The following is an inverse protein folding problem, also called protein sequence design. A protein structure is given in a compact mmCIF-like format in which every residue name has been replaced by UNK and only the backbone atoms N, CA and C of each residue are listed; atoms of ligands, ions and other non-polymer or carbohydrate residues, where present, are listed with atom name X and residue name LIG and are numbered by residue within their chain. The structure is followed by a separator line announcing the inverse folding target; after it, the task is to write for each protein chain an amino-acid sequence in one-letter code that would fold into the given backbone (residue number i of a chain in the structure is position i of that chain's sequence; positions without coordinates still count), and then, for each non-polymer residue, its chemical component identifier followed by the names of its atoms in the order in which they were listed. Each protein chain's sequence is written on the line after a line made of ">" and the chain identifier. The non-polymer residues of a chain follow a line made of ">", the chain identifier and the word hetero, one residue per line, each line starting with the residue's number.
data_IF_226907849935
#
_entry.id   IF_226907849935
#
_cell.length_a   1.000
_cell.length_b   1.000
_cell.length_c   1.000
_cell.angle_alpha   90.00
_cell.angle_beta   90.00
_cell.angle_gamma   90.00
#
_symmetry.space_group_name_H-M   'P 1'
#
loop_
_entity.id
_entity.type
_entity.pdbx_description
1 polymer ?
2 non-polymer ?
3 non-polymer ?
4 non-polymer ?
5 non-polymer ?
6 non-polymer ?
7 non-polymer ?
8 water ?
#
# COMPACT_ATOMS: atom_id res chain seq x y z
N UNK A 7 -9.56 -20.66 1.45
CA UNK A 7 -10.47 -19.52 1.16
C UNK A 7 -9.66 -18.26 0.96
N UNK A 8 -10.30 -17.29 0.33
CA UNK A 8 -9.66 -15.99 0.10
C UNK A 8 -9.28 -15.30 1.41
N UNK A 9 -8.13 -14.66 1.38
CA UNK A 9 -7.59 -13.95 2.55
C UNK A 9 -8.09 -12.52 2.58
N UNK A 10 -9.03 -12.24 3.47
CA UNK A 10 -9.73 -10.96 3.54
C UNK A 10 -9.53 -10.32 4.90
N UNK A 11 -9.14 -9.05 4.89
CA UNK A 11 -8.96 -8.30 6.13
C UNK A 11 -9.85 -7.08 6.12
N UNK A 12 -10.52 -6.83 7.24
CA UNK A 12 -11.46 -5.72 7.39
C UNK A 12 -11.16 -4.94 8.66
N UNK A 13 -11.23 -3.62 8.52
CA UNK A 13 -10.92 -2.69 9.62
C UNK A 13 -11.89 -1.53 9.58
N UNK A 14 -12.48 -1.21 10.72
CA UNK A 14 -13.22 0.04 10.94
C UNK A 14 -12.60 0.80 12.10
N UNK A 15 -12.33 2.07 11.88
CA UNK A 15 -11.78 2.93 12.94
C UNK A 15 -12.28 4.33 12.84
N UNK A 16 -12.65 4.86 13.98
CA UNK A 16 -13.01 6.26 14.05
C UNK A 16 -12.37 7.00 15.19
N UNK A 17 -12.06 8.25 14.89
CA UNK A 17 -11.56 9.22 15.86
C UNK A 17 -12.37 10.50 15.76
N UNK A 18 -11.97 11.54 16.51
CA UNK A 18 -12.64 12.85 16.37
C UNK A 18 -12.26 13.51 15.06
N UNK A 19 -11.19 13.02 14.40
CA UNK A 19 -10.68 13.56 13.11
C UNK A 19 -11.28 12.88 11.87
N UNK A 20 -11.45 11.57 11.93
CA UNK A 20 -11.77 10.77 10.74
C UNK A 20 -12.64 9.56 11.07
N UNK A 21 -13.25 8.99 10.03
CA UNK A 21 -14.00 7.75 10.10
C UNK A 21 -13.66 6.91 8.88
N UNK A 22 -13.10 5.73 9.11
CA UNK A 22 -12.53 4.91 8.03
C UNK A 22 -13.03 3.46 8.11
N UNK A 23 -13.32 2.92 6.93
CA UNK A 23 -13.63 1.48 6.75
C UNK A 23 -12.85 0.94 5.58
N UNK A 24 -12.15 -0.17 5.80
CA UNK A 24 -11.36 -0.82 4.76
C UNK A 24 -11.66 -2.31 4.72
N UNK A 25 -11.72 -2.85 3.50
CA UNK A 25 -11.78 -4.29 3.27
C UNK A 25 -10.87 -4.62 2.11
N UNK A 26 -9.90 -5.49 2.35
CA UNK A 26 -8.98 -5.92 1.30
C UNK A 26 -8.94 -7.43 1.17
N UNK A 27 -9.04 -7.87 -0.08
CA UNK A 27 -8.88 -9.28 -0.46
C UNK A 27 -7.54 -9.46 -1.15
N UNK A 28 -6.64 -10.21 -0.49
CA UNK A 28 -5.31 -10.52 -1.05
C UNK A 28 -5.38 -11.38 -2.30
N UNK A 29 -6.44 -12.18 -2.38
CA UNK A 29 -6.66 -13.14 -3.46
C UNK A 29 -7.76 -12.65 -4.39
N UNK A 30 -7.74 -11.36 -4.66
CA UNK A 30 -8.78 -10.69 -5.41
C UNK A 30 -8.68 -10.79 -6.91
N UNK A 31 -9.55 -10.02 -7.55
CA UNK A 31 -9.61 -9.89 -9.01
C UNK A 31 -9.50 -8.43 -9.47
N UNK A 32 -8.89 -7.62 -8.62
CA UNK A 32 -8.68 -6.21 -8.96
C UNK A 32 -9.90 -5.32 -8.88
N UNK A 33 -10.84 -5.67 -8.01
CA UNK A 33 -12.06 -4.86 -7.81
C UNK A 33 -11.65 -3.57 -7.09
N UNK A 34 -11.91 -2.47 -7.78
CA UNK A 34 -11.56 -1.11 -7.34
C UNK A 34 -12.79 -0.42 -6.75
N UNK A 35 -12.74 -0.10 -5.46
CA UNK A 35 -13.89 0.47 -4.76
C UNK A 35 -13.48 1.40 -3.61
N UNK A 36 -12.73 2.44 -3.98
CA UNK A 36 -12.14 3.37 -3.03
C UNK A 36 -12.72 4.77 -3.11
N UNK A 37 -13.22 5.24 -1.96
CA UNK A 37 -13.72 6.61 -1.79
C UNK A 37 -13.26 7.18 -0.46
N UNK A 38 -12.17 7.93 -0.52
CA UNK A 38 -11.48 8.44 0.68
C UNK A 38 -11.81 9.88 1.03
N UNK A 39 -12.48 10.58 0.12
CA UNK A 39 -12.59 12.04 0.22
C UNK A 39 -11.42 12.79 -0.38
N UNK A 40 -10.44 12.04 -0.89
CA UNK A 40 -9.23 12.59 -1.49
C UNK A 40 -9.12 11.97 -2.90
N UNK A 41 -9.58 12.71 -3.92
CA UNK A 41 -9.67 12.08 -5.25
C UNK A 41 -8.37 11.52 -5.79
N UNK A 42 -7.25 12.20 -5.55
CA UNK A 42 -5.99 11.69 -6.08
C UNK A 42 -5.62 10.34 -5.43
N UNK A 43 -5.85 10.26 -4.13
CA UNK A 43 -5.59 9.02 -3.41
C UNK A 43 -6.50 7.88 -3.92
N UNK A 44 -7.75 8.21 -4.23
CA UNK A 44 -8.63 7.21 -4.84
C UNK A 44 -8.03 6.64 -6.13
N UNK A 45 -7.50 7.53 -6.98
CA UNK A 45 -6.88 7.11 -8.25
C UNK A 45 -5.67 6.19 -7.99
N UNK A 46 -4.90 6.50 -6.96
CA UNK A 46 -3.75 5.67 -6.58
C UNK A 46 -4.18 4.30 -6.06
N UNK A 47 -5.21 4.29 -5.24
CA UNK A 47 -5.76 3.03 -4.72
C UNK A 47 -6.35 2.16 -5.83
N UNK A 48 -6.85 2.80 -6.88
CA UNK A 48 -7.25 2.04 -8.08
C UNK A 48 -6.10 1.32 -8.77
N UNK A 49 -4.89 1.90 -8.75
CA UNK A 49 -3.72 1.18 -9.33
C UNK A 49 -3.38 -0.02 -8.48
N UNK A 50 -3.52 0.18 -7.17
CA UNK A 50 -3.25 -0.89 -6.22
C UNK A 50 -4.12 -2.10 -6.59
N UNK A 51 -5.40 -1.83 -6.84
CA UNK A 51 -6.33 -2.88 -7.26
C UNK A 51 -6.02 -3.43 -8.66
N UNK A 52 -5.90 -2.53 -9.63
CA UNK A 52 -5.72 -2.94 -11.04
C UNK A 52 -4.43 -3.71 -11.30
N UNK A 53 -3.35 -3.28 -10.64
CA UNK A 53 -2.01 -3.89 -10.88
C UNK A 53 -1.60 -4.91 -9.87
N UNK A 54 -2.16 -4.80 -8.68
CA UNK A 54 -1.91 -5.81 -7.63
C UNK A 54 -2.91 -6.95 -7.62
N UNK A 55 -4.05 -6.76 -8.30
CA UNK A 55 -5.19 -7.69 -8.29
C UNK A 55 -5.81 -7.87 -6.90
N UNK A 56 -5.54 -6.97 -6.00
CA UNK A 56 -6.27 -6.90 -4.74
C UNK A 56 -7.67 -6.40 -5.01
N UNK A 57 -8.64 -6.90 -4.25
CA UNK A 57 -9.93 -6.19 -4.14
C UNK A 57 -9.78 -5.19 -3.03
N UNK A 58 -10.04 -3.93 -3.36
CA UNK A 58 -9.78 -2.80 -2.46
C UNK A 58 -11.08 -2.02 -2.27
N UNK A 59 -11.62 -2.09 -1.05
CA UNK A 59 -12.79 -1.33 -0.65
C UNK A 59 -12.37 -0.39 0.46
N UNK A 60 -12.54 0.89 0.21
CA UNK A 60 -12.24 1.92 1.20
C UNK A 60 -13.34 2.96 1.23
N UNK A 61 -13.78 3.29 2.43
CA UNK A 61 -14.63 4.45 2.68
C UNK A 61 -14.00 5.27 3.78
N UNK A 62 -13.87 6.56 3.53
CA UNK A 62 -13.38 7.46 4.57
C UNK A 62 -14.02 8.82 4.47
N UNK A 63 -14.26 9.39 5.62
CA UNK A 63 -14.63 10.80 5.78
C UNK A 63 -13.72 11.40 6.83
N UNK A 64 -13.61 12.71 6.86
CA UNK A 64 -12.76 13.33 7.87
C UNK A 64 -12.60 14.81 7.67
N UNK A 65 -11.67 15.36 8.42
CA UNK A 65 -11.50 16.81 8.58
C UNK A 65 -10.68 17.46 7.47
N UNK A 66 -11.11 17.23 6.22
CA UNK A 66 -10.33 17.71 5.05
C UNK A 66 -10.30 19.25 4.92
N UNK A 67 -11.19 19.92 5.63
CA UNK A 67 -11.18 21.40 5.73
C UNK A 67 -9.96 21.92 6.50
N UNK A 68 -9.41 21.09 7.37
CA UNK A 68 -8.16 21.39 8.07
C UNK A 68 -6.98 21.09 7.15
N UNK A 69 -7.02 19.90 6.57
CA UNK A 69 -5.85 19.33 5.84
C UNK A 69 -6.39 17.98 5.28
N UNK A 70 -5.86 17.47 4.18
CA UNK A 70 -6.10 16.05 3.83
C UNK A 70 -5.33 15.11 4.76
N UNK A 71 -4.42 15.65 5.57
CA UNK A 71 -3.48 14.86 6.34
C UNK A 71 -4.10 13.77 7.21
N UNK A 72 -5.02 14.13 8.09
CA UNK A 72 -5.52 13.12 9.03
C UNK A 72 -6.23 11.98 8.28
N UNK A 73 -7.04 12.35 7.29
CA UNK A 73 -7.72 11.34 6.46
C UNK A 73 -6.71 10.39 5.78
N UNK A 74 -5.74 10.99 5.11
CA UNK A 74 -4.71 10.23 4.41
C UNK A 74 -4.03 9.22 5.34
N UNK A 75 -3.64 9.72 6.50
CA UNK A 75 -2.97 8.91 7.52
C UNK A 75 -3.86 7.77 8.01
N UNK A 76 -5.10 8.09 8.35
CA UNK A 76 -5.99 7.09 8.94
C UNK A 76 -6.42 6.04 7.92
N UNK A 77 -6.55 6.42 6.66
CA UNK A 77 -6.77 5.44 5.61
C UNK A 77 -5.58 4.48 5.53
N UNK A 78 -4.38 5.03 5.49
CA UNK A 78 -3.17 4.22 5.40
C UNK A 78 -3.02 3.28 6.60
N UNK A 79 -3.26 3.80 7.80
CA UNK A 79 -3.17 2.97 9.01
C UNK A 79 -4.12 1.79 8.91
N UNK A 80 -5.36 2.07 8.51
CA UNK A 80 -6.38 1.02 8.41
C UNK A 80 -6.03 0.01 7.31
N UNK A 81 -5.52 0.46 6.18
CA UNK A 81 -5.07 -0.48 5.13
C UNK A 81 -3.97 -1.39 5.67
N UNK A 82 -3.01 -0.81 6.39
CA UNK A 82 -1.94 -1.65 6.96
C UNK A 82 -2.47 -2.73 7.89
N UNK A 83 -3.39 -2.34 8.75
CA UNK A 83 -4.01 -3.32 9.68
C UNK A 83 -4.78 -4.39 8.89
N UNK A 84 -5.51 -3.97 7.87
CA UNK A 84 -6.26 -4.93 7.04
C UNK A 84 -5.35 -5.94 6.37
N UNK A 85 -4.21 -5.47 5.89
CA UNK A 85 -3.18 -6.36 5.28
C UNK A 85 -2.68 -7.36 6.32
N UNK A 86 -2.35 -6.84 7.49
CA UNK A 86 -1.86 -7.70 8.59
C UNK A 86 -2.87 -8.80 8.92
N UNK A 87 -4.13 -8.41 9.06
CA UNK A 87 -5.21 -9.36 9.38
C UNK A 87 -5.37 -10.40 8.26
N UNK A 88 -5.42 -9.95 7.02
CA UNK A 88 -5.56 -10.87 5.89
C UNK A 88 -4.40 -11.86 5.79
N UNK A 89 -3.19 -11.40 6.07
CA UNK A 89 -2.00 -12.27 5.98
C UNK A 89 -1.89 -13.43 7.00
N UNK A 90 -2.34 -13.18 8.24
CA UNK A 90 -2.13 -14.17 9.32
C UNK A 90 -0.68 -14.51 9.61
N UNK A 91 -0.41 -15.82 9.73
CA UNK A 91 0.94 -16.37 10.06
C UNK A 91 1.83 -16.49 8.87
N UNK A 92 1.33 -16.00 7.75
CA UNK A 92 2.06 -15.90 6.47
C UNK A 92 2.55 -17.28 5.90
N UNK A 93 1.79 -18.32 6.23
CA UNK A 93 2.19 -19.67 5.77
C UNK A 93 2.16 -19.77 4.25
N UNK A 94 3.24 -20.28 3.69
CA UNK A 94 3.29 -20.63 2.27
C UNK A 94 3.45 -19.51 1.26
N UNK A 95 3.71 -18.30 1.73
CA UNK A 95 3.79 -17.11 0.86
C UNK A 95 5.19 -16.86 0.37
N UNK A 96 5.28 -16.08 -0.71
CA UNK A 96 6.59 -15.66 -1.23
C UNK A 96 7.36 -14.78 -0.24
N UNK A 97 6.62 -13.95 0.50
CA UNK A 97 7.12 -13.06 1.57
C UNK A 97 7.80 -11.80 1.06
N UNK A 98 8.68 -11.97 0.08
CA UNK A 98 9.43 -10.89 -0.54
C UNK A 98 8.82 -10.50 -1.87
N UNK A 99 8.83 -9.21 -2.16
CA UNK A 99 8.45 -8.69 -3.47
C UNK A 99 9.44 -7.65 -3.94
N UNK A 100 9.62 -7.57 -5.24
CA UNK A 100 10.66 -6.71 -5.86
C UNK A 100 10.15 -6.34 -7.25
N UNK A 101 9.84 -5.07 -7.50
CA UNK A 101 9.42 -4.69 -8.84
C UNK A 101 9.76 -3.23 -9.08
N UNK A 102 10.19 -2.95 -10.31
CA UNK A 102 10.45 -1.59 -10.77
C UNK A 102 9.53 -1.30 -11.95
N UNK A 103 8.71 -0.27 -11.81
CA UNK A 103 7.72 0.12 -12.82
C UNK A 103 7.94 1.54 -13.28
N UNK A 104 7.81 1.76 -14.59
CA UNK A 104 7.81 3.11 -15.08
C UNK A 104 6.41 3.67 -15.22
N UNK A 105 6.34 4.99 -15.33
CA UNK A 105 5.20 5.65 -15.98
C UNK A 105 5.86 6.77 -16.79
N UNK A 106 5.94 6.56 -18.09
CA UNK A 106 6.65 7.47 -18.99
C UNK A 106 8.07 7.69 -18.46
N UNK A 107 8.45 8.93 -18.19
CA UNK A 107 9.82 9.26 -17.77
C UNK A 107 10.12 8.84 -16.33
N UNK A 108 9.09 8.59 -15.52
CA UNK A 108 9.29 8.17 -14.13
C UNK A 108 9.61 6.68 -14.06
N UNK A 109 10.42 6.33 -13.08
CA UNK A 109 10.83 4.94 -12.88
C UNK A 109 11.05 4.74 -11.39
N UNK A 110 10.26 3.85 -10.80
CA UNK A 110 10.25 3.68 -9.34
C UNK A 110 10.47 2.21 -8.99
N UNK A 111 11.46 1.97 -8.14
CA UNK A 111 11.75 0.64 -7.60
C UNK A 111 11.11 0.47 -6.22
N UNK A 112 10.35 -0.61 -6.06
CA UNK A 112 9.85 -1.02 -4.75
C UNK A 112 10.32 -2.43 -4.42
N UNK A 113 10.91 -2.54 -3.24
CA UNK A 113 11.25 -3.82 -2.67
C UNK A 113 10.62 -3.91 -1.28
N UNK A 114 10.00 -5.04 -0.96
CA UNK A 114 9.37 -5.19 0.34
C UNK A 114 9.51 -6.62 0.85
N UNK A 115 9.47 -6.71 2.17
CA UNK A 115 9.54 -7.96 2.92
C UNK A 115 8.43 -7.93 3.96
N UNK A 116 7.51 -8.89 3.86
CA UNK A 116 6.46 -9.08 4.85
C UNK A 116 7.07 -9.77 6.08
N UNK A 117 7.80 -8.97 6.85
CA UNK A 117 8.74 -9.43 7.88
C UNK A 117 8.19 -9.43 9.30
N UNK A 118 7.14 -8.65 9.50
CA UNK A 118 6.66 -8.32 10.84
C UNK A 118 7.37 -7.17 11.53
N UNK A 119 8.32 -6.55 10.85
CA UNK A 119 9.13 -5.43 11.37
C UNK A 119 8.87 -4.21 10.50
N UNK A 120 8.28 -3.15 11.06
CA UNK A 120 8.01 -1.99 10.21
C UNK A 120 9.29 -1.21 9.87
N UNK A 121 9.45 -0.87 8.60
CA UNK A 121 10.52 0.04 8.18
C UNK A 121 10.11 0.63 6.84
N UNK A 122 10.28 1.94 6.68
CA UNK A 122 10.16 2.59 5.39
C UNK A 122 11.48 3.26 5.01
N UNK A 123 11.99 2.86 3.85
CA UNK A 123 13.07 3.58 3.17
C UNK A 123 12.41 4.29 1.99
N UNK A 124 12.63 5.60 1.88
CA UNK A 124 11.90 6.40 0.89
C UNK A 124 12.77 7.57 0.47
N UNK A 125 12.92 7.74 -0.84
CA UNK A 125 13.74 8.84 -1.33
C UNK A 125 13.09 9.64 -2.45
N UNK A 126 11.77 9.55 -2.57
CA UNK A 126 11.11 10.30 -3.64
C UNK A 126 11.36 11.80 -3.46
N UNK A 127 11.54 12.46 -4.59
CA UNK A 127 11.65 13.93 -4.62
C UNK A 127 10.61 14.37 -5.66
N UNK A 128 9.48 14.76 -5.13
CA UNK A 128 8.31 15.12 -5.93
C UNK A 128 8.39 16.62 -6.15
N UNK A 129 8.54 17.10 -7.41
CA UNK A 129 8.96 18.49 -7.58
C UNK A 129 7.89 19.55 -7.49
N UNK A 130 6.64 19.15 -7.27
CA UNK A 130 5.56 20.12 -7.05
C UNK A 130 4.87 19.81 -5.73
N UNK A 131 4.24 20.85 -5.18
CA UNK A 131 3.62 20.74 -3.86
C UNK A 131 2.20 20.17 -3.88
N UNK A 132 1.49 20.36 -4.98
CA UNK A 132 0.10 19.88 -5.14
C UNK A 132 -0.06 19.21 -6.47
N UNK A 133 -0.60 18.00 -6.44
CA UNK A 133 -1.01 17.28 -7.64
C UNK A 133 -2.53 17.28 -7.57
N UNK A 134 -3.16 18.00 -8.48
CA UNK A 134 -4.55 18.38 -8.25
C UNK A 134 -4.64 19.16 -6.97
N UNK A 135 -5.47 18.71 -6.04
CA UNK A 135 -5.56 19.31 -4.69
C UNK A 135 -4.79 18.55 -3.61
N UNK A 136 -4.05 17.52 -4.02
CA UNK A 136 -3.38 16.60 -3.09
C UNK A 136 -1.97 17.06 -2.77
N UNK A 137 -1.73 17.26 -1.47
CA UNK A 137 -0.42 17.65 -0.93
C UNK A 137 0.57 16.50 -1.10
N UNK A 138 1.62 16.72 -1.89
CA UNK A 138 2.53 15.63 -2.23
C UNK A 138 3.40 15.15 -1.07
N UNK A 139 3.45 15.89 0.04
CA UNK A 139 4.09 15.34 1.25
C UNK A 139 3.34 14.12 1.79
N UNK A 140 2.06 14.02 1.44
CA UNK A 140 1.23 12.95 1.99
C UNK A 140 1.51 11.58 1.41
N UNK A 141 2.23 11.52 0.30
CA UNK A 141 2.63 10.25 -0.28
C UNK A 141 3.54 9.48 0.68
N UNK A 142 4.57 10.14 1.17
CA UNK A 142 5.48 9.48 2.11
C UNK A 142 4.70 9.03 3.34
N UNK A 143 3.83 9.90 3.82
CA UNK A 143 3.07 9.60 5.04
C UNK A 143 2.14 8.40 4.84
N UNK A 144 1.54 8.29 3.65
CA UNK A 144 0.69 7.14 3.33
C UNK A 144 1.49 5.84 3.53
N UNK A 145 2.65 5.77 2.88
CA UNK A 145 3.45 4.55 2.98
C UNK A 145 3.98 4.31 4.37
N UNK A 146 4.39 5.37 5.07
CA UNK A 146 4.90 5.21 6.43
C UNK A 146 3.84 4.62 7.36
N UNK A 147 2.64 5.18 7.29
CA UNK A 147 1.56 4.73 8.15
C UNK A 147 1.15 3.28 7.82
N UNK A 148 1.09 2.97 6.53
CA UNK A 148 0.77 1.61 6.09
C UNK A 148 1.80 0.61 6.64
N UNK A 149 3.08 0.97 6.51
CA UNK A 149 4.16 0.14 7.04
C UNK A 149 4.00 -0.08 8.56
N UNK A 150 3.66 1.00 9.25
CA UNK A 150 3.66 0.95 10.72
C UNK A 150 2.65 -0.03 11.29
N UNK A 151 1.47 -0.12 10.67
CA UNK A 151 0.46 -1.05 11.14
C UNK A 151 0.54 -2.44 10.48
N UNK A 152 1.02 -2.53 9.25
CA UNK A 152 1.19 -3.84 8.60
C UNK A 152 2.40 -4.62 9.09
N UNK A 153 3.40 -3.92 9.63
CA UNK A 153 4.65 -4.57 10.01
C UNK A 153 5.43 -5.07 8.80
N UNK A 154 5.52 -4.22 7.79
CA UNK A 154 6.21 -4.46 6.53
C UNK A 154 7.52 -3.72 6.48
N UNK A 155 8.54 -4.34 5.88
CA UNK A 155 9.77 -3.66 5.48
C UNK A 155 9.57 -3.21 4.04
N UNK A 156 9.66 -1.90 3.79
CA UNK A 156 9.35 -1.34 2.49
C UNK A 156 10.41 -0.33 2.08
N UNK A 157 10.97 -0.50 0.90
CA UNK A 157 11.91 0.45 0.29
C UNK A 157 11.31 0.94 -1.03
N UNK A 158 11.28 2.27 -1.17
CA UNK A 158 10.79 2.97 -2.37
C UNK A 158 11.92 3.86 -2.85
N UNK A 159 12.36 3.64 -4.08
CA UNK A 159 13.50 4.33 -4.67
C UNK A 159 13.13 4.97 -5.99
N UNK A 160 13.34 6.28 -6.07
CA UNK A 160 13.10 7.03 -7.31
C UNK A 160 14.33 6.91 -8.19
N UNK A 161 14.17 6.24 -9.31
CA UNK A 161 15.28 6.06 -10.26
C UNK A 161 15.27 7.11 -11.38
N UNK A 162 14.10 7.66 -11.67
CA UNK A 162 13.92 8.70 -12.69
C UNK A 162 12.55 9.29 -12.45
N UNK A 163 12.35 10.48 -13.01
CA UNK A 163 11.03 11.10 -12.99
C UNK A 163 11.09 12.60 -12.86
N UNK A 164 10.08 13.23 -13.45
CA UNK A 164 9.91 14.68 -13.37
C UNK A 164 8.47 15.08 -13.06
N UNK A 165 7.53 14.50 -13.75
CA UNK A 165 6.13 14.84 -13.55
C UNK A 165 5.63 14.21 -12.24
N UNK A 166 5.04 15.03 -11.36
CA UNK A 166 4.67 14.56 -10.03
C UNK A 166 3.64 13.42 -10.06
N UNK A 167 2.63 13.55 -10.90
CA UNK A 167 1.63 12.49 -11.07
C UNK A 167 2.30 11.20 -11.55
N UNK A 168 3.21 11.33 -12.51
CA UNK A 168 3.92 10.13 -12.99
C UNK A 168 4.73 9.46 -11.88
N UNK A 169 5.47 10.26 -11.12
CA UNK A 169 6.28 9.73 -10.03
C UNK A 169 5.41 8.96 -9.02
N UNK A 170 4.33 9.60 -8.59
CA UNK A 170 3.50 9.00 -7.54
C UNK A 170 2.79 7.76 -8.06
N UNK A 171 2.25 7.85 -9.27
CA UNK A 171 1.52 6.72 -9.84
C UNK A 171 2.41 5.53 -10.13
N UNK A 172 3.60 5.79 -10.66
CA UNK A 172 4.57 4.70 -10.86
C UNK A 172 4.89 4.03 -9.52
N UNK A 173 4.98 4.82 -8.45
CA UNK A 173 5.23 4.25 -7.11
C UNK A 173 4.13 3.28 -6.73
N UNK A 174 2.88 3.71 -6.89
CA UNK A 174 1.75 2.83 -6.55
C UNK A 174 1.71 1.58 -7.44
N UNK A 175 2.05 1.70 -8.72
CA UNK A 175 2.10 0.53 -9.60
C UNK A 175 3.18 -0.46 -9.18
N UNK A 176 4.37 0.06 -8.90
CA UNK A 176 5.48 -0.78 -8.46
C UNK A 176 5.15 -1.45 -7.13
N UNK A 177 4.61 -0.67 -6.20
CA UNK A 177 4.19 -1.18 -4.88
C UNK A 177 3.15 -2.29 -5.05
N UNK A 178 2.15 -2.04 -5.89
CA UNK A 178 1.10 -3.02 -6.11
C UNK A 178 1.67 -4.35 -6.61
N UNK A 179 2.59 -4.27 -7.56
CA UNK A 179 3.17 -5.49 -8.15
C UNK A 179 4.09 -6.19 -7.15
N UNK A 180 4.89 -5.42 -6.41
CA UNK A 180 5.74 -6.03 -5.37
C UNK A 180 4.90 -6.69 -4.27
N UNK A 181 3.82 -6.03 -3.86
CA UNK A 181 2.96 -6.57 -2.81
C UNK A 181 2.20 -7.81 -3.30
N UNK A 182 1.72 -7.78 -4.53
CA UNK A 182 1.12 -8.96 -5.16
C UNK A 182 2.11 -10.15 -5.08
N UNK A 183 3.33 -9.93 -5.54
CA UNK A 183 4.33 -10.98 -5.51
C UNK A 183 4.54 -11.54 -4.09
N UNK A 184 4.72 -10.64 -3.13
CA UNK A 184 5.02 -11.05 -1.75
C UNK A 184 3.89 -11.85 -1.12
N UNK A 185 2.66 -11.45 -1.42
CA UNK A 185 1.48 -12.08 -0.82
C UNK A 185 1.05 -13.38 -1.48
N UNK A 186 1.48 -13.60 -2.71
CA UNK A 186 1.12 -14.79 -3.46
C UNK A 186 1.78 -16.04 -2.87
N UNK A 187 1.17 -17.17 -3.20
CA UNK A 187 1.69 -18.47 -2.81
C UNK A 187 3.04 -18.76 -3.44
N UNK A 188 3.95 -19.30 -2.64
CA UNK A 188 5.20 -19.86 -3.13
C UNK A 188 4.90 -21.31 -3.50
N UNK A 189 4.99 -21.69 -4.79
CA UNK A 189 4.56 -23.03 -5.19
C UNK A 189 5.41 -24.18 -4.68
N UNK A 190 6.59 -23.86 -4.18
CA UNK A 190 7.47 -24.91 -3.68
C UNK A 190 7.54 -25.09 -2.19
N UNK A 191 7.07 -24.16 -1.40
CA UNK A 191 7.46 -24.25 0.01
C UNK A 191 6.46 -24.98 0.92
N UNK A 192 5.39 -25.48 0.31
CA UNK A 192 4.48 -26.46 0.94
C UNK A 192 3.85 -26.03 2.25
N UNK A 193 3.39 -24.79 2.27
CA UNK A 193 2.71 -24.19 3.45
C UNK A 193 3.54 -23.90 4.68
N UNK A 194 4.86 -23.99 4.55
CA UNK A 194 5.77 -23.62 5.65
C UNK A 194 5.87 -22.09 5.79
N UNK A 195 6.19 -21.61 6.99
CA UNK A 195 6.43 -20.18 7.23
C UNK A 195 7.78 -19.84 6.58
N UNK A 196 7.84 -18.78 5.75
CA UNK A 196 9.09 -18.48 5.03
C UNK A 196 10.08 -17.69 5.88
N UNK A 197 10.67 -18.38 6.82
CA UNK A 197 11.62 -17.80 7.78
C UNK A 197 12.46 -18.93 8.37
N UNK A 198 13.71 -18.61 8.66
CA UNK A 198 14.59 -19.55 9.39
C UNK A 198 14.33 -19.58 10.90
N UNK A 199 13.60 -18.60 11.44
CA UNK A 199 13.43 -18.51 12.90
C UNK A 199 12.12 -19.06 13.47
N UNK A 200 11.22 -19.55 12.62
CA UNK A 200 9.92 -20.13 13.07
C UNK A 200 9.83 -20.79 14.45
#
# INVERSE_FOLDING_TARGET
>A
MASPIESARIGEVKRETKETNVSVKINLDGHGVSDSSTGIPFLDHMLDQLASHGLFDVHVRATGDTHIDDHHTNEDVALAIGTALLKALGERKGINRFGDFTAPLDEALIHVSLDLSGRPYLGYNLEIPTQRVGTYDTQLVEHFFQSLVNTSGMTLHIRQLAGKNSHHIIEATFKAFARALRQATESDPRRGGTIPSSKGVLSRS
#
